data_IF_955094123849
#
_entry.id   IF_955094123849
#
_cell.length_a   1.000
_cell.length_b   1.000
_cell.length_c   1.000
_cell.angle_alpha   90.00
_cell.angle_beta   90.00
_cell.angle_gamma   90.00
#
_symmetry.space_group_name_H-M   'P 1'
#
loop_
_entity.id
_entity.type
_entity.pdbx_description
1 polymer ?
#
# COMPACT_ATOMS: atom_id res chain seq x y z
N UNK A 1 -14.95 -21.19 24.85
CA UNK A 1 -13.81 -21.09 25.82
C UNK A 1 -12.80 -20.33 25.05
N UNK A 2 -12.30 -21.14 23.80
CA UNK A 2 -11.23 -20.70 22.74
C UNK A 2 -11.74 -19.49 21.97
N UNK A 3 -12.47 -18.90 21.91
CA UNK A 3 -12.91 -17.76 21.19
C UNK A 3 -12.54 -16.31 22.12
N UNK A 4 -12.73 -16.68 23.34
CA UNK A 4 -12.75 -15.17 24.24
C UNK A 4 -11.26 -15.27 25.26
N UNK A 5 -10.21 -16.59 24.82
CA UNK A 5 -8.65 -16.66 24.83
C UNK A 5 -7.92 -15.97 24.13
N UNK A 6 -8.66 -16.03 23.03
CA UNK A 6 -8.53 -15.42 21.27
C UNK A 6 -8.65 -13.77 21.70
N UNK A 7 -9.71 -13.17 21.64
CA UNK A 7 -9.95 -11.76 22.33
C UNK A 7 -9.20 -11.58 23.25
N UNK A 8 -8.78 -12.23 24.01
CA UNK A 8 -8.26 -11.48 25.55
C UNK A 8 -6.99 -11.25 25.04
N UNK A 9 -6.13 -12.37 24.02
CA UNK A 9 -4.83 -11.73 23.67
C UNK A 9 -4.71 -10.90 22.79
N UNK A 10 -5.30 -10.75 21.83
CA UNK A 10 -5.16 -9.42 20.84
C UNK A 10 -5.97 -8.45 21.67
N UNK A 11 -6.81 -8.21 22.65
CA UNK A 11 -6.25 -6.83 22.88
C UNK A 11 -5.39 -6.71 24.69
N UNK A 12 -4.47 -7.77 24.72
CA UNK A 12 -3.78 -7.47 25.50
C UNK A 12 -2.67 -7.29 25.06
N UNK A 13 -2.39 -7.86 23.64
CA UNK A 13 -1.12 -7.54 22.86
C UNK A 13 -0.96 -5.88 22.28
N UNK A 14 -2.42 -6.07 21.75
CA UNK A 14 -2.75 -4.44 21.54
C UNK A 14 -2.71 -3.29 22.62
N UNK A 15 -2.74 -3.40 23.88
CA UNK A 15 -2.43 -2.44 24.75
C UNK A 15 -1.05 -2.16 25.25
N UNK A 16 -0.44 -3.79 25.57
CA UNK A 16 1.22 -3.11 25.51
C UNK A 16 2.27 -2.58 24.79
N UNK A 17 1.68 -2.27 23.22
CA UNK A 17 2.20 -1.92 21.86
C UNK A 17 1.83 -0.39 21.88
N UNK A 18 1.47 0.55 23.15
CA UNK A 18 1.01 1.77 23.27
C UNK A 18 1.63 2.90 23.46
N UNK A 19 3.40 2.45 23.67
CA UNK A 19 3.98 3.45 24.74
C UNK A 19 5.76 3.71 23.82
N UNK A 20 5.33 3.72 22.90
CA UNK A 20 6.89 4.47 22.40
C UNK A 20 6.90 4.54 20.99
N UNK A 21 6.27 6.22 20.86
CA UNK A 21 5.88 6.70 19.77
C UNK A 21 7.42 7.52 19.69
N UNK A 22 8.28 6.88 18.52
CA UNK A 22 8.94 8.24 17.32
C UNK A 22 9.00 8.66 16.25
N UNK A 23 8.51 9.74 15.95
CA UNK A 23 8.01 10.22 14.45
C UNK A 23 9.34 10.48 14.06
N UNK A 24 9.22 9.75 13.19
CA UNK A 24 10.38 9.97 12.44
C UNK A 24 9.61 10.07 10.72
N UNK A 25 9.61 11.56 10.37
CA UNK A 25 9.20 11.84 9.01
C UNK A 25 9.59 10.99 7.90
N UNK A 26 9.20 9.50 7.75
CA UNK A 26 9.80 8.81 6.58
C UNK A 26 8.51 9.24 5.47
N UNK A 27 9.70 9.49 4.20
CA UNK A 27 9.24 9.36 2.84
C UNK A 27 8.26 8.02 2.80
N UNK A 28 7.56 8.11 2.73
CA UNK A 28 7.18 6.57 2.74
C UNK A 28 6.38 6.61 1.03
N UNK A 29 6.10 5.47 0.38
CA UNK A 29 5.01 5.66 -0.41
C UNK A 29 4.02 4.97 -0.21
N UNK A 30 2.68 5.57 -1.08
CA UNK A 30 1.63 5.55 -0.91
C UNK A 30 0.83 4.11 -1.55
N UNK A 31 2.01 3.01 -1.97
CA UNK A 31 1.52 1.60 -2.03
C UNK A 31 2.99 1.06 -1.20
N UNK A 32 2.73 -0.48 -0.84
CA UNK A 32 3.76 -0.68 0.18
C UNK A 32 4.87 -1.57 -0.67
N UNK A 33 4.77 -2.51 -1.61
CA UNK A 33 5.11 -3.18 -2.74
C UNK A 33 4.77 -3.80 -4.11
N UNK A 34 3.40 -4.71 -3.69
CA UNK A 34 3.19 -5.23 -4.88
C UNK A 34 1.15 -4.41 -4.55
N UNK A 35 0.75 -4.36 -3.43
CA UNK A 35 -0.46 -3.81 -3.26
C UNK A 35 -0.51 -2.22 -2.72
N UNK A 36 -1.39 -1.80 -2.36
CA UNK A 36 -2.01 0.00 -1.76
C UNK A 36 -1.68 -0.94 0.06
N UNK A 37 -1.37 -1.67 0.33
CA UNK A 37 -1.85 -2.73 1.89
C UNK A 37 -0.74 -1.41 2.59
N UNK A 38 -0.44 -0.05 2.16
CA UNK A 38 -0.13 1.05 3.66
C UNK A 38 -1.20 2.35 3.93
N UNK A 39 -1.09 2.70 4.62
CA UNK A 39 -1.97 3.39 5.72
C UNK A 39 -0.99 4.93 5.30
N UNK A 40 -0.24 4.66 4.28
CA UNK A 40 0.43 6.37 3.85
C UNK A 40 -0.44 7.24 2.59
N UNK A 41 -0.55 8.12 2.65
CA UNK A 41 -1.31 9.34 2.05
C UNK A 41 -0.38 9.84 1.41
N UNK A 42 -0.30 10.55 0.14
CA UNK A 42 0.67 11.61 -0.29
C UNK A 42 0.17 13.09 0.72
N UNK A 43 1.33 13.42 0.61
CA UNK A 43 0.99 15.32 1.46
C UNK A 43 0.38 15.84 0.64
N UNK A 44 -0.03 17.41 0.93
CA UNK A 44 -1.21 18.33 -0.02
C UNK A 44 0.16 18.98 -0.90
N UNK A 45 -0.47 18.28 -2.04
CA UNK A 45 0.25 19.24 -3.36
C UNK A 45 1.62 18.57 -3.72
N UNK A 46 1.75 17.56 -3.26
CA UNK A 46 3.01 16.99 -3.69
C UNK A 46 2.06 15.77 -4.58
N UNK A 47 2.68 16.11 -5.65
CA UNK A 47 2.91 15.04 -6.90
C UNK A 47 3.60 13.91 -7.06
N UNK A 48 3.70 12.52 -7.31
CA UNK A 48 3.82 11.41 -7.43
C UNK A 48 4.14 11.16 -8.35
N UNK A 49 4.92 10.26 -8.95
CA UNK A 49 5.25 9.91 -10.50
C UNK A 49 5.79 8.33 -10.32
N UNK A 50 4.64 7.35 -10.39
CA UNK A 50 5.11 6.32 -10.15
C UNK A 50 5.42 5.51 -11.70
N UNK A 51 6.32 4.31 -11.50
CA UNK A 51 6.28 3.25 -12.95
C UNK A 51 6.44 2.22 -12.44
N UNK A 52 5.88 1.13 -12.81
CA UNK A 52 6.22 -0.48 -12.05
C UNK A 52 6.38 -1.04 -13.24
N UNK A 53 7.83 -1.95 -13.07
CA UNK A 53 8.21 -2.51 -14.48
C UNK A 53 8.44 -4.16 -14.45
N UNK A 54 7.89 -4.83 -14.48
CA UNK A 54 7.94 -6.39 -14.03
C UNK A 54 9.00 -7.52 -15.03
N UNK A 55 9.59 -8.10 -14.90
CA UNK A 55 10.21 -8.93 -15.90
C UNK A 55 10.43 -10.56 -15.22
N UNK A 56 10.46 -11.27 -15.79
CA UNK A 56 10.91 -12.63 -15.30
C UNK A 56 12.29 -12.87 -15.33
N UNK A 57 12.80 -13.09 -13.96
CA UNK A 57 14.29 -13.35 -14.27
C UNK A 57 14.82 -14.87 -14.01
N UNK A 58 16.10 -15.20 -15.05
CA UNK A 58 15.96 -16.20 -15.36
C UNK A 58 15.34 -17.61 -16.04
N UNK A 59 13.75 -16.87 -15.54
CA UNK A 59 13.39 -17.76 -16.39
C UNK A 59 12.18 -16.88 -17.51
N UNK A 60 11.73 -17.83 -18.26
CA UNK A 60 10.73 -17.15 -19.48
C UNK A 60 9.75 -18.32 -19.61
N UNK A 61 8.75 -18.25 -18.63
CA UNK A 61 7.40 -18.95 -18.44
C UNK A 61 5.43 -18.48 -19.51
N UNK A 62 6.44 -17.04 -20.53
CA UNK A 62 5.73 -16.29 -20.99
C UNK A 62 4.33 -15.76 -20.28
N UNK A 63 5.04 -15.32 -19.08
CA UNK A 63 4.11 -14.42 -18.06
C UNK A 63 4.85 -13.05 -18.00
N UNK A 64 3.98 -12.08 -18.31
CA UNK A 64 4.31 -10.72 -18.19
C UNK A 64 3.43 -10.10 -17.46
N UNK A 65 3.30 -9.48 -16.47
CA UNK A 65 2.97 -8.49 -15.63
C UNK A 65 2.93 -7.21 -16.19
N UNK A 66 1.46 -6.65 -16.37
CA UNK A 66 1.71 -4.79 -17.35
C UNK A 66 2.63 -4.07 -16.59
N UNK A 67 2.87 -3.18 -17.33
CA UNK A 67 3.71 -2.05 -16.88
C UNK A 67 2.51 -1.30 -16.51
N UNK A 68 2.80 -0.29 -15.05
CA UNK A 68 2.02 0.55 -14.95
C UNK A 68 2.57 1.95 -14.34
N UNK A 69 2.34 3.08 -15.52
CA UNK A 69 2.97 4.17 -14.74
C UNK A 69 1.33 5.05 -14.08
N UNK A 70 1.83 5.79 -13.08
CA UNK A 70 1.21 6.11 -12.62
C UNK A 70 1.49 8.28 -12.16
N UNK A 71 0.27 8.52 -11.99
CA UNK A 71 -0.07 10.03 -11.23
C UNK A 71 -0.59 10.00 -9.85
N UNK A 72 0.14 10.52 -8.66
CA UNK A 72 -0.77 10.84 -7.96
C UNK A 72 -0.52 12.37 -7.14
N UNK A 73 -1.28 12.73 -6.56
CA UNK A 73 -1.68 14.07 -5.52
C UNK A 73 -2.58 13.96 -4.19
N UNK A 74 -1.92 14.44 -3.87
CA UNK A 74 -2.18 14.49 -2.12
C UNK A 74 -3.23 16.00 -2.17
N UNK A 75 -4.35 15.94 -1.94
CA UNK A 75 -5.82 17.40 -2.46
C UNK A 75 -6.21 17.58 -0.87
N UNK A 76 -6.13 17.37 0.17
CA UNK A 76 -6.49 17.81 1.19
C UNK A 76 -5.32 18.54 2.25
N UNK A 77 -5.75 19.69 2.60
CA UNK A 77 -4.36 20.58 3.68
C UNK A 77 -4.13 20.49 4.65
N UNK A 78 -5.26 19.13 5.39
CA UNK A 78 -5.38 18.69 6.51
C UNK A 78 -4.37 18.22 7.47
N UNK A 79 -3.80 18.32 8.54
CA UNK A 79 -2.82 17.91 9.45
C UNK A 79 -3.56 16.31 9.37
N UNK A 80 -4.62 15.98 10.06
CA UNK A 80 -5.44 14.97 10.82
C UNK A 80 -6.10 14.28 10.05
N UNK A 81 -6.09 14.67 8.88
CA UNK A 81 -7.30 13.83 7.74
C UNK A 81 -6.36 14.48 6.04
N UNK A 82 -5.73 12.98 5.70
CA UNK A 82 -5.14 13.69 3.93
C UNK A 82 -6.27 13.07 3.58
N UNK A 83 -5.89 13.01 1.72
CA UNK A 83 -6.93 12.19 0.90
C UNK A 83 -5.67 12.53 -0.08
N UNK A 84 -5.49 11.72 -0.86
CA UNK A 84 -5.01 11.37 -2.27
C UNK A 84 -6.16 10.69 -3.23
N UNK A 85 -5.70 11.35 -4.83
CA UNK A 85 -6.22 10.62 -5.99
C UNK A 85 -4.94 10.86 -6.99
N UNK A 86 -5.65 10.20 -7.88
CA UNK A 86 -4.33 9.33 -9.27
C UNK A 86 -5.08 8.63 -10.04
N UNK A 87 -3.76 8.69 -11.41
CA UNK A 87 -4.47 8.08 -12.65
C UNK A 87 -3.37 6.96 -13.08
N UNK A 88 -3.49 6.38 -13.53
CA UNK A 88 -2.91 5.03 -13.82
C UNK A 88 -2.73 4.53 -14.99
N UNK A 89 -1.99 4.22 -15.84
CA UNK A 89 -1.59 4.04 -17.24
C UNK A 89 -1.29 2.28 -17.09
N UNK A 90 -1.89 1.49 -17.54
CA UNK A 90 -1.67 -0.39 -17.36
C UNK A 90 -1.71 -0.48 -18.67
N UNK A 91 -0.47 -0.98 -19.01
CA UNK A 91 -0.46 -1.49 -20.62
C UNK A 91 0.02 -2.85 -20.57
N UNK A 92 -0.10 -3.71 -21.22
CA UNK A 92 -0.67 -3.17 -22.67
C UNK A 92 -2.57 -3.89 -22.53
N UNK A 93 -3.07 -3.17 -22.41
CA UNK A 93 -4.37 -2.92 -22.90
C UNK A 93 -5.34 -2.31 -23.76
N UNK A 94 -6.61 -2.36 -24.19
CA UNK A 94 -7.45 -1.53 -24.64
C UNK A 94 -7.91 -0.81 -24.23
N UNK A 95 -8.25 -0.74 -22.94
CA UNK A 95 -8.82 0.32 -21.93
C UNK A 95 -7.40 0.77 -20.57
N UNK A 96 -6.07 1.27 -21.07
CA UNK A 96 -5.71 1.31 -19.87
C UNK A 96 -5.56 2.20 -18.70
N UNK A 97 -6.70 3.05 -18.73
CA UNK A 97 -6.87 3.80 -18.01
C UNK A 97 -7.49 3.70 -16.85
N UNK A 98 -7.07 3.88 -15.39
CA UNK A 98 -7.42 3.60 -14.16
C UNK A 98 -7.04 4.63 -12.99
N UNK A 99 -8.07 4.30 -12.37
CA UNK A 99 -8.13 5.78 -11.31
C UNK A 99 -8.42 4.80 -9.84
N UNK A 100 -7.49 6.23 -8.94
CA UNK A 100 -7.11 5.73 -7.01
C UNK A 100 -7.57 6.50 -6.54
N UNK A 101 -8.23 6.24 -5.62
CA UNK A 101 -8.17 7.51 -4.75
C UNK A 101 -8.11 6.83 -3.00
N UNK A 102 -7.52 7.64 -2.19
CA UNK A 102 -7.26 7.17 -0.88
C UNK A 102 -7.29 8.10 0.48
N UNK A 103 -8.16 8.09 1.72
CA UNK A 103 -8.25 8.99 2.32
C UNK A 103 -8.17 8.55 3.94
N UNK A 104 -7.72 9.37 4.84
CA UNK A 104 -7.49 8.49 5.88
C UNK A 104 -6.55 9.49 7.20
N UNK A 105 -6.29 8.62 8.00
CA UNK A 105 -5.78 9.58 9.25
C UNK A 105 -4.61 8.76 9.41
N UNK A 106 -3.61 9.94 9.60
CA UNK A 106 -1.84 9.37 10.06
C UNK A 106 -2.16 8.87 11.24
N UNK A 107 -1.12 8.32 11.80
CA UNK A 107 -1.12 7.29 13.06
C UNK A 107 -0.64 8.69 14.15
N UNK A 108 -1.31 8.10 15.65
CA UNK A 108 -1.41 8.99 16.42
C UNK A 108 -2.06 10.51 16.33
N UNK A 109 -2.68 10.79 14.89
CA UNK A 109 -3.25 12.25 14.98
C UNK A 109 -4.64 12.43 15.55
N UNK A 110 -5.44 11.40 15.13
CA UNK A 110 -7.00 11.41 16.20
C UNK A 110 -6.57 11.58 17.48
N UNK A 111 -5.52 10.66 18.59
CA UNK A 111 -5.18 10.84 19.94
C UNK A 111 -4.06 10.40 19.88
N UNK A 112 -3.05 10.52 20.89
CA UNK A 112 -2.22 9.72 21.39
C UNK A 112 -2.29 7.99 21.07
N UNK A 113 -1.14 7.73 20.41
CA UNK A 113 -1.21 6.17 20.27
C UNK A 113 -2.55 5.58 19.69
N UNK A 114 -3.52 6.20 18.70
CA UNK A 114 -4.08 5.37 17.65
C UNK A 114 -3.75 5.46 16.89
N UNK A 115 -3.99 4.52 15.79
CA UNK A 115 -3.19 3.73 14.99
C UNK A 115 -3.65 4.80 13.20
N UNK A 116 -3.03 4.86 12.55
CA UNK A 116 -3.18 5.01 11.19
C UNK A 116 -4.67 4.72 10.54
N UNK A 117 -5.67 5.34 9.69
CA UNK A 117 -6.38 4.35 9.18
C UNK A 117 -6.61 5.28 7.83
N UNK A 118 -6.73 4.33 6.87
CA UNK A 118 -7.16 4.67 5.83
C UNK A 118 -8.65 4.13 4.87
N UNK A 119 -9.20 4.42 4.02
CA UNK A 119 -9.98 4.06 3.45
C UNK A 119 -10.00 4.29 1.90
N UNK A 120 -9.59 3.30 0.78
CA UNK A 120 -9.44 3.37 -0.52
C UNK A 120 -10.01 2.68 -1.50
N UNK A 121 -10.01 3.27 -2.92
CA UNK A 121 -10.49 2.76 -3.90
C UNK A 121 -9.33 2.58 -5.33
N UNK A 122 -8.60 1.53 -5.34
CA UNK A 122 -7.76 1.28 -6.50
C UNK A 122 -8.71 0.34 -7.88
N UNK A 123 -7.71 0.44 -9.04
CA UNK A 123 -8.17 0.00 -10.28
C UNK A 123 -9.63 0.69 -10.48
N UNK A 124 -9.77 1.23 -10.48
CA UNK A 124 -11.06 2.27 -10.80
C UNK A 124 -11.02 2.36 -12.59
N UNK A 125 -11.58 1.44 -13.08
CA UNK A 125 -11.22 0.94 -14.73
C UNK A 125 -12.30 1.86 -15.57
N UNK A 126 -12.25 1.95 -16.84
CA UNK A 126 -12.86 2.77 -18.09
C UNK A 126 -13.88 1.63 -18.56
N UNK A 127 -13.27 0.50 -18.38
CA UNK A 127 -14.51 -0.56 -19.42
C UNK A 127 -15.26 -1.59 -18.61
N UNK A 128 -15.95 -2.04 -19.03
CA UNK A 128 -17.10 -2.60 -17.88
C UNK A 128 -16.99 -4.26 -18.13
N UNK A 129 -16.89 -5.09 -16.85
CA UNK A 129 -16.12 -6.47 -16.64
C UNK A 129 -14.88 -6.58 -17.33
N UNK A 130 -13.85 -5.66 -17.42
CA UNK A 130 -12.76 -6.03 -18.00
C UNK A 130 -11.32 -4.97 -17.18
N UNK A 131 -11.29 -3.90 -17.02
CA UNK A 131 -10.58 -3.08 -16.14
C UNK A 131 -11.71 -2.84 -15.00
N UNK A 132 -12.47 -2.28 -14.74
CA UNK A 132 -13.49 -1.97 -13.87
C UNK A 132 -13.23 -3.17 -12.48
N UNK A 133 -12.29 -3.13 -11.94
CA UNK A 133 -12.37 -3.79 -10.77
C UNK A 133 -12.87 -3.04 -9.59
N UNK A 134 -12.61 -1.77 -9.64
CA UNK A 134 -12.99 -1.30 -8.36
C UNK A 134 -12.96 -1.86 -7.25
N UNK A 135 -11.35 -1.75 -6.65
CA UNK A 135 -11.26 -2.64 -6.03
C UNK A 135 -11.50 -1.51 -4.29
N UNK A 136 -12.36 -1.76 -3.54
CA UNK A 136 -12.53 -0.65 -2.50
C UNK A 136 -11.78 -1.74 -1.02
N UNK A 137 -11.12 -0.92 -0.49
CA UNK A 137 -10.29 -1.50 0.61
C UNK A 137 -10.46 -0.53 2.26
N UNK A 138 -10.16 -1.13 3.41
CA UNK A 138 -9.98 0.19 4.09
C UNK A 138 -8.77 -1.08 5.22
N UNK A 139 -7.99 -0.47 5.61
CA UNK A 139 -6.73 -0.40 6.66
C UNK A 139 -6.50 0.02 7.72
N UNK A 140 -6.18 -0.32 8.47
CA UNK A 140 -5.67 -0.20 9.91
C UNK A 140 -3.77 -0.40 9.67
N UNK A 141 -3.30 0.51 10.46
CA UNK A 141 -1.92 0.49 10.33
C UNK A 141 -1.01 1.17 11.65
N UNK A 142 -0.09 0.23 11.80
CA UNK A 142 0.42 0.82 13.52
C UNK A 142 1.56 0.31 13.41
N UNK A 143 3.15 1.46 13.81
CA UNK A 143 4.24 0.90 14.27
C UNK A 143 4.27 0.30 15.37
N UNK A 144 5.12 -1.07 15.23
CA UNK A 144 5.92 -1.62 15.92
C UNK A 144 7.14 -1.20 16.67
N UNK A 145 7.23 -0.92 17.84
CA UNK A 145 8.55 -0.31 18.57
C UNK A 145 9.78 -1.19 17.94
N UNK A 146 10.93 -0.88 17.15
CA UNK A 146 12.26 -1.45 16.67
C UNK A 146 11.76 -2.29 15.95
N UNK A 147 10.40 -2.70 15.51
CA UNK A 147 10.53 -3.82 14.46
C UNK A 147 9.94 -2.95 13.16
N UNK A 148 8.77 -2.34 13.16
CA UNK A 148 8.59 -1.66 11.94
C UNK A 148 7.33 -1.67 12.04
N UNK A 149 6.52 -0.70 10.62
CA UNK A 149 4.91 -0.36 10.40
C UNK A 149 4.48 -1.90 9.75
N UNK A 150 3.09 -2.32 10.52
CA UNK A 150 2.49 -3.33 9.32
C UNK A 150 0.87 -2.48 9.49
N UNK A 151 0.61 -3.08 8.20
CA UNK A 151 -1.00 -2.41 7.94
C UNK A 151 -1.49 -3.72 7.91
N UNK A 152 -2.88 -3.83 8.09
CA UNK A 152 -4.16 -4.67 7.10
C UNK A 152 -5.23 -4.34 6.87
N UNK A 153 -5.61 -5.12 6.34
CA UNK A 153 -7.44 -4.76 6.16
C UNK A 153 -7.74 -5.45 5.11
N UNK A 154 -9.55 -5.67 4.73
CA UNK A 154 -10.11 -5.93 4.00
C UNK A 154 -10.18 -5.22 2.85
N UNK A 155 -10.23 -6.35 1.38
CA UNK A 155 -11.18 -5.39 0.27
C UNK A 155 -12.49 -6.19 -0.15
N UNK A 156 -12.46 -5.60 -1.25
CA UNK A 156 -13.93 -5.86 -1.96
C UNK A 156 -13.48 -5.23 -3.27
N UNK A 157 -14.19 -5.94 -4.90
CA UNK A 157 -14.02 -5.34 -5.96
C UNK A 157 -15.09 -5.73 -6.42
N UNK A 158 -15.20 -5.50 -7.63
CA UNK A 158 -16.28 -5.81 -8.70
C UNK A 158 -16.51 -7.59 -8.92
N UNK A 159 -17.10 -8.39 -8.58
CA UNK A 159 -17.91 -9.49 -8.77
C UNK A 159 -17.34 -10.13 -10.05
N UNK A 160 -17.58 -9.48 -11.54
CA UNK A 160 -18.17 -9.52 -12.99
C UNK A 160 -16.62 -9.17 -12.95
N UNK A 161 -15.00 -8.96 -12.89
CA UNK A 161 -14.06 -8.29 -12.94
C UNK A 161 -13.27 -8.97 -12.02
N UNK A 162 -13.11 -8.83 -10.86
CA UNK A 162 -11.81 -9.58 -9.77
C UNK A 162 -12.34 -11.46 -9.65
N UNK A 163 -12.34 -11.96 -11.11
CA UNK A 163 -12.47 -12.86 -10.69
C UNK A 163 -11.39 -14.02 -10.69
N UNK A 164 -11.63 -15.74 -10.11
CA UNK A 164 -10.51 -16.86 -10.69
C UNK A 164 -10.43 -16.84 -11.38
N UNK A 165 -9.26 -17.25 -12.24
CA UNK A 165 -8.57 -18.35 -13.66
C UNK A 165 -10.07 -18.94 -13.95
N UNK A 166 -10.84 -19.32 -13.49
CA UNK A 166 -11.63 -19.97 -14.22
C UNK A 166 -12.98 -19.34 -14.36
N UNK A 167 -12.82 -17.71 -14.09
CA UNK A 167 -13.93 -17.01 -14.28
C UNK A 167 -15.11 -16.67 -12.84
N UNK A 168 -15.06 -17.29 -12.18
CA UNK A 168 -15.64 -17.82 -11.15
C UNK A 168 -15.52 -16.18 -10.21
N UNK A 169 -16.39 -15.20 -9.22
CA UNK A 169 -16.08 -14.77 -8.39
C UNK A 169 -15.09 -14.95 -7.37
N UNK A 170 -14.49 -14.16 -6.94
CA UNK A 170 -12.92 -14.04 -6.25
C UNK A 170 -12.58 -12.53 -5.82
N UNK A 171 -13.59 -11.67 -5.37
CA UNK A 171 -14.07 -10.56 -5.31
C UNK A 171 -13.68 -9.66 -4.10
N UNK A 172 -13.08 -10.58 -2.89
CA UNK A 172 -13.11 -10.70 -1.47
C UNK A 172 -12.25 -10.94 -1.04
N UNK A 173 -11.41 -10.41 -0.32
CA UNK A 173 -10.39 -10.91 0.51
C UNK A 173 -9.24 -10.25 2.03
N UNK A 174 -8.24 -9.92 2.11
CA UNK A 174 -7.52 -9.11 2.91
C UNK A 174 -6.13 -8.89 2.29
N UNK A 175 -5.43 -8.01 2.51
CA UNK A 175 -4.38 -7.46 2.29
C UNK A 175 -3.39 -7.06 3.86
N UNK A 176 -1.97 -7.38 3.41
CA UNK A 176 -1.02 -6.97 4.62
C UNK A 176 0.02 -6.46 4.35
N UNK A 177 0.93 -5.38 4.60
CA UNK A 177 2.17 -4.66 4.56
C UNK A 177 2.67 -4.64 5.60
N UNK A 178 3.87 -4.68 5.22
CA UNK A 178 4.93 -4.73 6.33
C UNK A 178 6.56 -3.91 5.78
N UNK A 179 6.46 -2.66 6.69
CA UNK A 179 7.96 -1.57 5.98
C UNK A 179 8.42 -1.59 7.34
N UNK A 180 9.53 -1.56 6.80
CA UNK A 180 10.30 -1.00 7.87
C UNK A 180 11.83 -0.06 7.01
N UNK A 181 11.76 1.13 7.66
CA UNK A 181 13.32 2.06 7.77
C UNK A 181 14.50 1.97 8.42
N UNK A 182 15.59 1.92 7.58
CA UNK A 182 17.07 2.16 7.65
C UNK A 182 17.27 3.09 7.21
N UNK A 183 18.46 3.53 7.84
CA UNK A 183 19.98 4.23 7.50
C UNK A 183 18.98 5.96 7.20
N UNK A 184 18.67 6.08 8.84
CA UNK A 184 18.40 7.82 8.62
C UNK A 184 19.81 8.87 7.77
N UNK A 185 19.16 9.24 7.42
CA UNK A 185 19.74 10.34 6.65
C UNK A 185 19.50 11.88 6.11
N UNK A 186 20.24 12.81 6.51
CA UNK A 186 19.66 13.98 6.47
C UNK A 186 20.50 14.46 4.54
N UNK A 187 19.32 15.36 3.83
CA UNK A 187 20.15 16.15 2.84
C UNK A 187 20.97 17.03 3.05
N UNK A 188 21.13 18.12 1.82
CA UNK A 188 21.79 19.35 2.01
C UNK A 188 21.29 20.24 2.75
N UNK A 189 19.90 20.39 2.55
CA UNK A 189 18.95 21.29 3.04
C UNK A 189 18.16 21.17 4.01
N UNK A 190 18.49 19.82 5.10
CA UNK A 190 18.49 19.76 6.14
C UNK A 190 17.24 18.75 6.43
N UNK A 191 16.38 18.35 5.61
CA UNK A 191 15.44 17.15 6.06
C UNK A 191 15.46 15.82 5.42
N UNK A 192 15.15 15.38 6.77
CA UNK A 192 15.43 14.01 6.89
C UNK A 192 14.52 13.00 6.18
N UNK A 193 15.51 11.81 6.10
CA UNK A 193 14.60 10.76 5.05
C UNK A 193 15.81 9.23 5.71
N UNK A 194 14.53 8.18 5.18
CA UNK A 194 15.49 7.13 5.10
C UNK A 194 15.89 6.45 3.64
N UNK A 195 17.70 5.99 3.92
CA UNK A 195 18.23 6.02 2.83
C UNK A 195 17.57 4.57 2.44
N UNK A 196 17.33 3.72 2.93
CA UNK A 196 16.46 1.89 3.02
C UNK A 196 15.40 2.09 3.41
N UNK A 197 14.34 1.48 3.00
CA UNK A 197 13.31 0.76 3.73
C UNK A 197 12.86 -0.22 2.92
N UNK A 198 13.17 -1.64 3.69
CA UNK A 198 11.94 -3.04 3.84
C UNK A 198 10.93 -3.04 3.35
N UNK A 199 10.26 -3.56 2.40
CA UNK A 199 8.98 -3.51 2.59
C UNK A 199 8.42 -4.73 1.75
N UNK A 200 7.59 -5.15 2.55
CA UNK A 200 6.58 -6.83 2.09
C UNK A 200 5.26 -6.26 2.16
N UNK A 201 4.64 -6.91 1.59
CA UNK A 201 3.30 -7.36 1.65
C UNK A 201 2.74 -8.66 0.54
N UNK A 202 1.15 -8.33 1.05
CA UNK A 202 0.80 -9.84 0.57
C UNK A 202 -1.10 -9.48 0.46
N UNK A 203 -1.43 -9.93 -0.53
CA UNK A 203 -3.05 -9.71 -0.78
C UNK A 203 -3.78 -11.56 -0.92
N UNK A 204 -4.59 -11.46 -0.14
CA UNK A 204 -5.07 -12.70 -0.41
C UNK A 204 -6.33 -13.09 -1.65
N UNK A 205 -6.36 -13.95 -1.82
CA UNK A 205 -7.56 -14.38 -3.14
C UNK A 205 -7.11 -15.28 -4.57
N UNK A 206 -7.50 -15.78 -4.96
CA UNK A 206 -7.10 -16.76 -6.32
C UNK A 206 -7.25 -16.00 -7.28
N UNK A 207 -7.45 -14.01 -7.22
CA UNK A 207 -7.94 -13.36 -8.44
C UNK A 207 -6.55 -12.25 -9.10
N UNK A 208 -6.60 -11.66 -9.62
CA UNK A 208 -5.53 -10.94 -10.34
C UNK A 208 -4.61 -9.73 -9.29
N UNK A 209 -5.29 -10.03 -8.11
CA UNK A 209 -4.40 -8.72 -7.27
C UNK A 209 -3.84 -9.75 -5.88
N UNK A 210 -4.05 -11.36 -6.22
CA UNK A 210 -3.60 -12.23 -5.06
C UNK A 210 -2.31 -12.66 -5.56
N UNK A 211 -1.45 -12.69 -4.38
CA UNK A 211 -0.14 -12.73 -4.71
C UNK A 211 0.65 -11.55 -3.37
N UNK A 212 2.00 -11.54 -3.24
CA UNK A 212 2.90 -10.38 -2.87
C UNK A 212 4.32 -10.03 -3.34
N UNK A 213 4.93 -9.60 -2.23
CA UNK A 213 6.30 -9.18 -3.33
C UNK A 213 7.27 -8.62 -1.88
N UNK A 214 8.43 -8.68 -1.83
CA UNK A 214 9.13 -8.53 -1.21
C UNK A 214 10.81 -7.50 -1.59
N UNK A 215 10.73 -6.57 -0.71
CA UNK A 215 12.26 -5.86 -0.92
C UNK A 215 12.85 -4.74 -0.82
N UNK A 216 13.24 -3.97 -1.24
CA UNK A 216 14.20 -3.02 -0.82
C UNK A 216 13.43 -1.65 -1.62
N UNK A 217 13.35 -0.37 -0.97
CA UNK A 217 13.28 1.06 -1.51
C UNK A 217 14.80 1.42 -1.33
N UNK A 218 15.35 1.85 -1.96
CA UNK A 218 16.43 2.84 -2.06
C UNK A 218 16.34 4.19 -2.40
N UNK A 219 15.93 5.23 -1.48
CA UNK A 219 16.08 6.90 -1.49
C UNK A 219 17.22 7.24 -2.25
N UNK A 220 17.22 7.86 -3.20
CA UNK A 220 18.41 8.70 -3.97
C UNK A 220 18.06 9.97 -3.72
N UNK A 221 16.99 10.70 -3.21
CA UNK A 221 16.90 11.80 -2.29
C UNK A 221 15.60 11.37 -1.54
N UNK A 222 15.09 12.21 -0.69
CA UNK A 222 14.07 12.29 0.11
C UNK A 222 12.32 12.01 -1.04
N UNK A 223 12.62 12.29 -2.55
CA UNK A 223 11.19 12.48 -3.01
C UNK A 223 11.96 11.66 -4.68
N UNK A 224 12.84 10.63 -4.43
CA UNK A 224 13.18 9.94 -5.59
C UNK A 224 14.19 8.41 -4.99
N UNK A 225 12.67 7.44 -5.10
CA UNK A 225 13.15 6.64 -4.92
C UNK A 225 13.21 5.47 -5.90
N UNK A 226 14.07 3.90 -5.67
CA UNK A 226 13.79 2.65 -6.50
C UNK A 226 13.50 2.04 -5.52
N UNK A 227 12.24 0.99 -5.96
CA UNK A 227 11.71 -0.26 -5.17
C UNK A 227 11.95 -0.97 -6.42
N UNK A 228 12.75 -2.17 -5.89
CA UNK A 228 13.25 -3.57 -6.01
C UNK A 228 13.33 -4.53 -5.21
N UNK A 229 12.65 -6.24 -6.01
CA UNK A 229 12.61 -7.10 -5.13
C UNK A 229 12.05 -8.44 -5.92
N UNK A 230 11.53 -9.52 -5.81
CA UNK A 230 10.56 -10.32 -6.39
C UNK A 230 8.93 -10.01 -6.16
N UNK A 231 8.00 -10.11 -6.89
CA UNK A 231 7.07 -10.51 -6.49
C UNK A 231 6.23 -11.74 -7.44
N UNK A 232 5.40 -12.35 -6.57
CA UNK A 232 4.28 -13.91 -7.12
C UNK A 232 3.07 -13.40 -7.28
#
# INVERSE_FOLDING_TARGET
MKKAQFLAAVLTAGALLLLLGVDMAVATPSTTYWTPATTDIQPFGVLHIGVDNYFTVFQNDGDSLPTDSGLTIGILPFDKFRMEIGVDVIEPTDDPVSFNAKVGTPEGSLFNGSPALNLGIFNVGTEKDVTDQNIVYGLVGKTIPYLGRVHIGPYIGNEDSLVDGDGNEENEGFMVGFDRAFMPTTDMQGNEYSKLIFAADYASGENSIGGGGVGLYYFFTKDISLLTGPVW
#
